data_IF_961315126636
#
_entry.id   IF_961315126636
#
_cell.length_a   1.000
_cell.length_b   1.000
_cell.length_c   1.000
_cell.angle_alpha   90.00
_cell.angle_beta   90.00
_cell.angle_gamma   90.00
#
_symmetry.space_group_name_H-M   'P 1'
#
loop_
_entity.id
_entity.type
_entity.pdbx_description
1 polymer ?
#
# COMPACT_ATOMS: atom_id res chain seq x y z
N UNK A 1 22.95 -10.10 22.70
CA UNK A 1 22.24 -10.12 21.78
C UNK A 1 22.57 -8.86 20.83
N UNK A 2 23.96 -8.87 19.97
CA UNK A 2 24.03 -7.65 19.07
C UNK A 2 23.19 -7.74 17.82
N UNK A 3 22.49 -6.27 18.17
CA UNK A 3 21.42 -5.33 17.23
C UNK A 3 22.14 -4.63 16.02
N UNK A 4 22.38 -5.58 15.10
CA UNK A 4 22.57 -5.32 13.69
C UNK A 4 21.70 -4.05 13.38
N UNK A 5 22.15 -2.59 13.36
CA UNK A 5 21.57 -2.04 12.03
C UNK A 5 22.54 -1.90 10.94
N UNK A 6 20.90 -1.99 9.67
CA UNK A 6 21.42 -1.88 8.73
C UNK A 6 21.36 -0.52 8.17
N UNK A 7 22.67 -0.07 8.13
CA UNK A 7 23.01 1.24 7.51
C UNK A 7 22.42 1.97 6.23
N UNK A 8 21.30 2.21 6.41
CA UNK A 8 20.79 2.85 5.27
C UNK A 8 21.53 4.13 4.63
N UNK A 9 22.29 4.10 3.50
CA UNK A 9 23.03 5.28 2.64
C UNK A 9 22.16 6.02 1.82
N UNK A 10 21.88 7.27 1.86
CA UNK A 10 20.86 8.06 0.88
C UNK A 10 22.41 8.74 0.59
N UNK A 11 22.07 8.38 -1.17
CA UNK A 11 23.24 8.84 -1.86
C UNK A 11 22.63 10.83 -2.05
N UNK A 12 23.00 11.73 -1.61
CA UNK A 12 23.03 13.23 -1.95
C UNK A 12 23.07 13.74 -3.11
N UNK A 13 22.54 13.75 -4.28
CA UNK A 13 22.45 14.11 -5.62
C UNK A 13 21.30 14.02 -6.62
N UNK A 14 20.96 15.03 -6.54
CA UNK A 14 20.53 15.52 -7.97
C UNK A 14 19.85 16.94 -8.14
N UNK A 15 19.71 17.84 -9.04
CA UNK A 15 19.63 19.47 -8.89
C UNK A 15 18.17 18.96 -9.52
N UNK A 16 17.18 20.08 -9.42
CA UNK A 16 15.50 20.49 -9.69
C UNK A 16 15.13 19.19 -10.15
N UNK A 17 14.12 18.83 -9.31
CA UNK A 17 12.33 18.62 -8.46
C UNK A 17 11.84 17.83 -10.49
N UNK A 18 12.86 16.66 -10.24
CA UNK A 18 11.80 15.66 -11.01
C UNK A 18 11.43 14.70 -10.32
N UNK A 19 10.01 14.15 -10.15
CA UNK A 19 9.20 13.00 -9.67
C UNK A 19 10.55 12.13 -10.00
N UNK A 20 10.93 11.32 -8.85
CA UNK A 20 11.26 10.15 -9.04
C UNK A 20 10.53 9.31 -9.45
N UNK A 21 10.77 8.29 -10.63
CA UNK A 21 10.24 7.32 -10.94
C UNK A 21 9.85 5.93 -9.75
N UNK A 22 9.04 5.38 -10.03
CA UNK A 22 8.87 3.79 -9.01
C UNK A 22 10.03 3.13 -9.80
N UNK A 23 10.37 2.40 -8.54
CA UNK A 23 11.71 1.60 -8.64
C UNK A 23 11.00 -0.28 -9.13
N UNK A 24 9.34 -0.03 -8.83
CA UNK A 24 8.87 -1.55 -9.48
C UNK A 24 8.78 -1.97 -10.65
N UNK A 25 8.97 -3.31 -10.42
CA UNK A 25 9.37 -4.14 -11.94
C UNK A 25 8.08 -4.84 -12.55
N UNK A 26 7.72 -5.39 -13.47
CA UNK A 26 6.60 -6.57 -14.29
C UNK A 26 5.69 -6.07 -14.09
N UNK A 27 5.82 -3.94 -13.54
CA UNK A 27 4.02 -3.61 -13.88
C UNK A 27 4.39 -2.59 -14.91
N UNK A 28 2.56 -2.02 -15.45
CA UNK A 28 2.95 -1.20 -16.38
C UNK A 28 3.44 0.26 -15.82
N UNK A 29 3.30 1.14 -16.10
CA UNK A 29 4.00 2.88 -16.00
C UNK A 29 2.80 3.14 -14.45
N UNK A 30 3.96 3.57 -13.57
CA UNK A 30 3.20 3.99 -12.48
C UNK A 30 3.15 5.59 -12.42
N UNK A 31 2.14 6.71 -11.74
CA UNK A 31 2.46 7.85 -11.19
C UNK A 31 2.32 8.47 -10.43
N UNK A 32 3.08 9.49 -9.42
CA UNK A 32 3.41 9.37 -8.16
C UNK A 32 2.03 10.82 -7.74
N UNK A 33 1.32 10.24 -7.20
CA UNK A 33 0.39 11.47 -6.44
C UNK A 33 1.09 11.73 -5.23
N UNK A 34 1.82 12.91 -4.69
CA UNK A 34 2.13 13.40 -3.70
C UNK A 34 2.21 14.92 -3.61
N UNK A 35 1.90 15.49 -2.55
CA UNK A 35 2.24 17.06 -2.54
C UNK A 35 3.85 17.03 -3.12
N UNK A 36 4.12 18.74 -3.90
CA UNK A 36 5.30 18.43 -4.49
C UNK A 36 6.67 18.92 -3.76
N UNK A 37 6.97 18.06 -2.60
CA UNK A 37 7.70 18.08 -1.16
C UNK A 37 8.63 17.39 -2.10
N UNK A 38 10.67 17.94 -2.18
CA UNK A 38 11.43 16.49 -2.41
C UNK A 38 11.53 15.74 -1.57
N UNK A 39 11.17 15.76 -0.40
CA UNK A 39 11.73 14.55 0.85
C UNK A 39 10.59 13.63 0.46
N UNK A 40 9.77 14.05 -0.53
CA UNK A 40 9.14 12.76 -0.68
C UNK A 40 8.72 11.30 -1.13
N UNK A 41 9.65 11.19 -1.41
CA UNK A 41 10.22 10.23 -2.43
C UNK A 41 11.57 10.44 -2.69
N UNK A 42 12.49 9.23 -2.15
CA UNK A 42 13.73 9.23 -2.37
C UNK A 42 14.29 7.90 -2.29
N UNK A 43 14.82 7.49 -3.19
CA UNK A 43 15.95 6.14 -3.38
C UNK A 43 16.85 6.21 -3.25
N UNK A 44 17.35 5.15 -2.24
CA UNK A 44 18.37 4.62 -1.66
C UNK A 44 18.91 3.48 -1.72
N UNK A 45 19.98 2.93 -1.03
CA UNK A 45 20.64 1.47 -1.15
C UNK A 45 21.16 0.89 -0.27
N UNK A 46 20.80 -0.21 0.34
CA UNK A 46 20.90 -1.10 1.21
C UNK A 46 22.34 -1.61 1.56
N UNK A 47 22.86 -1.79 2.18
CA UNK A 47 24.66 -2.42 2.25
C UNK A 47 24.73 -3.54 1.52
N UNK A 48 24.14 -4.64 1.34
CA UNK A 48 23.61 -6.14 0.50
C UNK A 48 23.58 -5.37 -0.89
N UNK A 49 22.86 -3.98 -1.55
CA UNK A 49 23.12 -3.74 -2.90
C UNK A 49 21.63 -3.40 -3.10
N UNK A 50 20.49 -3.90 -2.28
CA UNK A 50 19.29 -3.99 -2.55
C UNK A 50 18.69 -2.31 -3.07
N UNK A 51 17.93 -1.99 -3.68
CA UNK A 51 17.36 -0.82 -3.97
C UNK A 51 16.16 -0.23 -2.86
N UNK A 52 15.93 0.70 -2.43
CA UNK A 52 15.19 0.79 -1.54
C UNK A 52 14.47 2.47 -2.07
N UNK A 53 12.81 2.33 -1.90
CA UNK A 53 12.50 3.63 -2.26
C UNK A 53 12.15 4.22 -0.83
N UNK A 54 12.61 5.17 -0.55
CA UNK A 54 12.11 5.93 0.97
C UNK A 54 10.65 6.82 0.76
N UNK A 55 9.70 6.98 1.25
CA UNK A 55 8.59 7.37 1.20
C UNK A 55 8.35 8.08 2.52
N UNK A 56 8.41 9.48 2.64
CA UNK A 56 8.05 10.18 3.88
C UNK A 56 7.01 11.47 3.60
N UNK A 57 6.03 11.07 4.53
CA UNK A 57 4.38 11.80 4.76
C UNK A 57 4.43 12.68 6.07
N UNK A 58 4.76 14.08 5.58
CA UNK A 58 4.48 14.72 7.00
C UNK A 58 2.94 15.54 7.32
N UNK A 59 2.64 15.90 8.16
CA UNK A 59 1.38 17.07 8.30
C UNK A 59 1.42 18.07 7.56
N UNK A 60 0.02 18.25 6.42
CA UNK A 60 -0.22 19.10 5.53
C UNK A 60 0.04 18.46 3.94
N UNK A 61 0.87 17.36 3.91
CA UNK A 61 1.21 16.53 2.74
C UNK A 61 -0.23 16.32 2.28
N UNK A 62 -0.85 16.95 1.07
CA UNK A 62 -1.94 16.04 0.73
C UNK A 62 -2.24 17.08 -0.77
N UNK A 63 -2.66 16.34 -1.73
CA UNK A 63 -2.29 16.42 -3.08
C UNK A 63 -3.84 16.27 -3.78
N UNK A 64 -4.23 17.01 -4.97
CA UNK A 64 -5.38 16.89 -5.13
C UNK A 64 -6.94 17.52 -4.80
N UNK A 65 -7.59 16.84 -4.42
CA UNK A 65 -8.76 16.76 -3.43
C UNK A 65 -8.01 16.10 -1.92
N UNK A 66 -6.69 15.97 -1.57
CA UNK A 66 -7.45 15.31 -0.04
C UNK A 66 -6.99 16.00 1.08
N UNK A 67 -6.75 17.30 0.95
CA UNK A 67 -6.91 18.53 2.13
C UNK A 67 -8.11 18.65 2.22
N UNK A 68 -8.87 18.73 1.22
CA UNK A 68 -10.40 19.26 1.76
C UNK A 68 -11.27 18.21 1.79
N UNK A 69 -10.42 16.35 1.99
CA UNK A 69 -11.42 15.29 2.34
C UNK A 69 -10.47 14.29 3.40
N UNK A 70 -10.17 15.47 4.25
CA UNK A 70 -9.28 14.73 5.69
C UNK A 70 -8.45 14.12 5.14
N UNK A 71 -7.71 13.59 3.98
CA UNK A 71 -6.73 13.14 3.42
C UNK A 71 -5.02 13.63 3.05
N UNK A 72 -4.11 12.67 3.61
CA UNK A 72 -2.84 13.15 3.06
C UNK A 72 -2.18 11.62 2.40
N UNK A 73 -0.96 12.19 1.61
CA UNK A 73 -0.59 10.98 0.78
C UNK A 73 0.80 11.56 -0.14
N UNK A 74 1.76 10.35 -0.24
CA UNK A 74 2.39 10.11 -1.18
C UNK A 74 2.63 8.30 -1.97
N UNK A 75 2.03 8.31 -2.99
CA UNK A 75 1.82 7.19 -3.64
C UNK A 75 2.39 6.93 -4.76
N UNK A 76 2.79 5.90 -5.08
CA UNK A 76 2.91 5.68 -6.43
C UNK A 76 1.24 4.81 -6.74
N UNK A 77 0.72 5.40 -7.87
CA UNK A 77 -0.41 4.60 -8.60
C UNK A 77 -0.06 3.83 -9.95
N UNK A 78 -0.40 2.40 -10.33
CA UNK A 78 -0.39 1.79 -11.14
C UNK A 78 -1.11 2.73 -12.16
N UNK A 79 -1.10 2.58 -13.59
CA UNK A 79 -2.11 3.61 -14.76
C UNK A 79 -2.84 2.41 -15.23
N UNK A 80 -2.12 1.05 -15.25
CA UNK A 80 -3.22 0.21 -16.10
C UNK A 80 -3.10 -1.34 -15.11
N UNK A 81 -4.12 -1.77 -14.51
CA UNK A 81 -4.30 -2.96 -13.81
C UNK A 81 -3.69 -4.24 -14.57
N UNK A 82 -3.81 -5.66 -14.30
CA UNK A 82 -4.22 -6.29 -14.78
C UNK A 82 -5.41 -7.18 -15.65
N UNK A 83 -5.50 -7.68 -16.14
CA UNK A 83 -6.88 -8.40 -16.60
C UNK A 83 -7.90 -9.32 -15.76
N UNK A 84 -8.66 -8.64 -15.58
CA UNK A 84 -9.75 -9.77 -14.46
C UNK A 84 -9.44 -10.99 -15.24
N UNK A 85 -9.92 -11.97 -14.70
CA UNK A 85 -9.93 -13.63 -14.81
C UNK A 85 -8.43 -14.18 -14.75
N UNK A 86 -7.51 -13.13 -14.58
CA UNK A 86 -5.83 -14.12 -14.66
C UNK A 86 -5.63 -13.70 -13.67
N UNK A 87 -5.04 -14.70 -13.39
CA UNK A 87 -3.92 -14.89 -12.20
C UNK A 87 -3.14 -14.07 -11.60
N UNK A 88 -2.59 -13.24 -10.81
CA UNK A 88 -1.59 -11.98 -10.87
C UNK A 88 -1.10 -12.30 -9.59
N UNK A 89 0.84 -12.64 -9.36
CA UNK A 89 1.12 -11.94 -8.24
C UNK A 89 1.88 -10.59 -8.31
N UNK A 90 1.76 -10.03 -6.92
CA UNK A 90 2.48 -9.16 -6.50
C UNK A 90 3.09 -9.08 -5.17
N UNK A 91 4.28 -8.99 -5.66
CA UNK A 91 4.93 -9.07 -3.84
C UNK A 91 5.80 -7.54 -3.48
N UNK A 92 6.20 -6.86 -2.95
CA UNK A 92 6.79 -6.11 -2.31
C UNK A 92 7.19 -6.18 -0.61
N UNK A 93 8.45 -5.55 -0.04
CA UNK A 93 8.81 -5.52 1.05
C UNK A 93 8.69 -4.35 1.66
N UNK A 94 8.24 -4.03 3.03
CA UNK A 94 8.25 -3.01 3.53
C UNK A 94 8.69 -2.55 4.79
N UNK A 95 9.67 -1.60 5.20
CA UNK A 95 9.94 -1.43 6.45
C UNK A 95 8.82 -0.14 7.08
N UNK A 96 8.83 -0.14 8.17
CA UNK A 96 8.50 1.07 9.01
C UNK A 96 9.80 1.62 9.42
N UNK A 97 10.02 3.34 9.32
CA UNK A 97 11.09 3.75 10.21
C UNK A 97 10.75 3.46 11.65
N UNK A 98 12.24 3.35 12.39
CA UNK A 98 11.77 3.34 14.13
C UNK A 98 11.29 4.87 14.69
N UNK A 99 10.83 5.71 13.72
CA UNK A 99 10.65 6.83 14.00
C UNK A 99 9.17 7.02 13.88
N UNK A 100 8.69 6.14 13.08
CA UNK A 100 7.15 5.96 13.16
C UNK A 100 6.49 6.16 13.90
N UNK A 101 5.05 7.54 14.01
CA UNK A 101 4.59 7.82 15.13
C UNK A 101 3.49 6.63 15.81
N UNK A 102 3.16 6.93 17.30
CA UNK A 102 1.85 6.58 17.50
C UNK A 102 0.80 7.04 16.86
N UNK A 103 -0.43 6.53 15.74
CA UNK A 103 -1.64 6.66 14.99
C UNK A 103 -2.67 6.74 15.82
N UNK A 104 -2.37 6.60 17.23
CA UNK A 104 -3.84 6.69 18.20
C UNK A 104 -5.06 5.26 17.83
N UNK A 105 -6.17 5.23 18.39
CA UNK A 105 -6.67 4.33 18.27
C UNK A 105 -7.88 4.43 17.15
N UNK A 106 -7.64 5.16 16.30
CA UNK A 106 -8.96 5.62 15.41
C UNK A 106 -8.03 5.82 13.76
N UNK A 107 -7.30 5.45 13.79
CA UNK A 107 -6.05 5.97 12.42
C UNK A 107 -5.34 4.47 11.91
N UNK A 108 -5.64 4.37 10.52
CA UNK A 108 -5.09 3.59 9.41
C UNK A 108 -4.52 4.41 8.55
N UNK A 109 -2.98 4.06 8.25
CA UNK A 109 -2.65 4.09 7.35
C UNK A 109 -2.07 2.92 6.18
N UNK A 110 -2.40 3.65 5.09
CA UNK A 110 -2.47 2.01 4.38
C UNK A 110 -1.03 2.53 3.60
N UNK A 111 0.06 1.18 3.12
CA UNK A 111 0.75 1.08 2.43
C UNK A 111 1.16 -0.21 1.37
N UNK A 112 -0.13 -0.11 1.35
CA UNK A 112 -0.55 -1.11 -0.19
C UNK A 112 -2.04 -1.25 -0.27
N UNK A 113 -2.60 -1.01 -1.89
CA UNK A 113 -3.72 -0.50 -1.99
C UNK A 113 -4.24 -1.28 -3.46
N UNK A 114 -5.36 -1.76 -3.52
CA UNK A 114 -6.08 -2.63 -4.63
C UNK A 114 -7.68 -1.81 -4.91
N UNK A 115 -7.16 -1.15 -6.25
CA UNK A 115 -7.95 -0.04 -6.47
C UNK A 115 -9.56 -0.24 -7.30
N UNK A 116 -10.29 -0.44 -7.47
CA UNK A 116 -11.73 -0.36 -8.61
C UNK A 116 -11.37 0.72 -9.15
N UNK A 117 -11.32 1.06 -10.69
CA UNK A 117 -11.64 2.32 -11.16
C UNK A 117 -12.85 2.51 -10.75
N UNK A 118 -13.84 3.66 -10.88
CA UNK A 118 -15.12 4.17 -10.83
C UNK A 118 -15.52 4.08 -12.45
N UNK A 119 -16.47 2.92 -12.75
CA UNK A 119 -16.60 3.16 -14.05
C UNK A 119 -18.36 3.39 -13.98
N UNK A 120 -19.14 4.21 -14.79
CA UNK A 120 -20.18 4.68 -14.76
C UNK A 120 -21.03 5.01 -12.90
N UNK A 121 -20.40 5.51 -12.50
CA UNK A 121 -20.49 5.48 -10.82
C UNK A 121 -20.64 4.44 -10.18
N UNK A 122 -20.23 3.27 -10.74
CA UNK A 122 -20.18 2.13 -10.68
C UNK A 122 -18.66 1.23 -10.11
N UNK A 123 -18.38 1.39 -8.95
CA UNK A 123 -16.61 1.22 -9.10
C UNK A 123 -16.48 1.34 -7.33
N UNK A 124 -16.21 0.23 -6.41
CA UNK A 124 -15.80 0.69 -4.92
C UNK A 124 -14.61 1.68 -4.44
N UNK A 125 -14.00 2.03 -5.34
CA UNK A 125 -12.59 2.37 -4.33
C UNK A 125 -11.87 1.26 -4.16
N UNK A 126 -10.91 1.36 -3.05
CA UNK A 126 -10.88 -0.10 -2.50
C UNK A 126 -10.94 -1.04 -2.56
N UNK A 127 -10.52 -2.32 -2.86
CA UNK A 127 -10.67 -3.41 -2.56
C UNK A 127 -10.51 -4.74 -1.91
N UNK A 128 -9.03 -3.90 -1.87
CA UNK A 128 -7.50 -4.62 -0.84
C UNK A 128 -7.02 -3.62 -0.37
N UNK A 129 -6.68 -3.59 1.11
CA UNK A 129 -6.12 -2.81 1.76
C UNK A 129 -4.89 -3.50 2.50
N UNK A 130 -3.73 -3.39 2.66
CA UNK A 130 -2.72 -3.24 3.42
C UNK A 130 -2.60 -2.48 4.57
N UNK A 131 -3.05 -2.31 5.73
CA UNK A 131 -3.31 -1.07 6.51
C UNK A 131 -2.10 -1.40 7.70
N UNK A 132 -1.16 -0.09 8.35
CA UNK A 132 -0.99 -0.40 9.85
C UNK A 132 -1.86 0.56 10.98
N UNK A 133 -2.18 -0.10 12.01
CA UNK A 133 -2.66 0.92 13.17
C UNK A 133 -1.48 0.72 13.94
N UNK A 134 -2.21 0.84 15.62
CA UNK A 134 -0.77 1.12 16.39
C UNK A 134 -0.66 -0.56 17.05
N UNK A 135 -1.48 -0.98 16.44
CA UNK A 135 -1.42 -2.74 17.16
C UNK A 135 -0.69 -3.32 15.72
N UNK A 136 -1.05 -3.61 14.34
CA UNK A 136 -1.52 -3.66 13.72
C UNK A 136 -0.95 -3.96 12.38
N UNK A 137 -0.08 -4.61 11.40
CA UNK A 137 -0.82 -4.82 10.15
C UNK A 137 -1.83 -5.77 9.53
N UNK A 138 -2.43 -5.07 9.33
CA UNK A 138 -4.31 -5.67 8.72
C UNK A 138 -4.11 -5.50 7.47
N UNK A 139 -5.06 -6.88 6.90
CA UNK A 139 -5.53 -6.99 5.49
C UNK A 139 -7.02 -6.31 5.75
N UNK A 140 -7.41 -5.70 5.10
CA UNK A 140 -8.65 -5.42 5.01
C UNK A 140 -9.23 -5.36 3.25
N UNK A 141 -10.44 -6.12 3.57
CA UNK A 141 -11.19 -6.34 2.36
C UNK A 141 -12.47 -5.70 1.89
N UNK A 142 -12.97 -5.32 1.40
CA UNK A 142 -14.22 -4.80 0.87
C UNK A 142 -14.76 -5.86 0.08
N UNK A 143 -16.05 -6.01 0.93
CA UNK A 143 -17.07 -7.56 0.49
C UNK A 143 -17.94 -7.33 -1.22
N UNK A 144 -17.18 -7.88 -2.03
CA UNK A 144 -17.53 -7.38 -3.29
C UNK A 144 -19.14 -8.01 -3.58
N UNK A 145 -19.89 -7.90 -2.46
CA UNK A 145 -21.48 -8.51 -2.84
C UNK A 145 -21.98 -7.19 -2.39
N UNK A 146 -21.33 -6.49 -1.56
CA UNK A 146 -22.19 -5.66 -0.73
C UNK A 146 -21.90 -3.83 -1.54
N UNK A 147 -22.75 -3.41 -2.33
CA UNK A 147 -22.66 -1.93 -2.50
C UNK A 147 -21.87 -1.08 -1.40
N UNK A 148 -20.66 -0.07 -1.60
CA UNK A 148 -20.78 0.66 -1.04
C UNK A 148 -21.26 2.05 -1.48
N UNK A 149 -22.01 2.17 -1.01
CA UNK A 149 -22.87 3.82 -1.76
C UNK A 149 -22.39 5.21 -0.82
N UNK A 150 -21.87 4.87 0.26
CA UNK A 150 -21.44 6.01 0.86
C UNK A 150 -20.16 6.23 1.40
N UNK A 151 -18.99 6.73 1.28
CA UNK A 151 -17.38 6.62 1.41
C UNK A 151 -17.28 6.99 2.97
N UNK A 152 -18.23 7.90 3.29
CA UNK A 152 -17.91 8.41 4.75
C UNK A 152 -19.12 7.43 5.89
N UNK A 153 -19.74 6.50 5.13
CA UNK A 153 -20.64 4.93 6.59
C UNK A 153 -20.37 4.15 5.30
N UNK A 154 -18.90 3.10 5.09
CA UNK A 154 -18.59 2.57 4.01
C UNK A 154 -19.63 1.01 4.74
N UNK A 155 -19.98 0.27 3.78
CA UNK A 155 -20.62 -0.89 4.11
C UNK A 155 -19.50 -1.72 4.63
N UNK A 156 -19.59 -2.75 5.86
CA UNK A 156 -18.80 -3.78 6.29
C UNK A 156 -17.87 -4.45 5.58
N UNK A 157 -16.32 -4.37 6.10
CA UNK A 157 -15.54 -5.72 4.92
C UNK A 157 -15.62 -6.70 5.21
N UNK A 158 -15.46 -7.13 3.91
CA UNK A 158 -15.36 -8.66 4.17
C UNK A 158 -14.60 -9.39 5.36
N UNK A 159 -13.63 -8.72 5.01
CA UNK A 159 -12.24 -9.19 6.59
C UNK A 159 -11.30 -7.85 6.92
N UNK A 160 -11.28 -7.46 8.11
CA UNK A 160 -10.59 -6.95 8.89
C UNK A 160 -9.55 -7.34 9.59
N UNK A 161 -8.77 -7.98 9.63
CA UNK A 161 -8.01 -8.83 10.17
C UNK A 161 -6.48 -8.53 10.34
N UNK A 162 -5.54 -8.81 11.85
CA UNK A 162 -4.63 -8.48 11.89
C UNK A 162 -3.68 -9.66 11.32
N UNK A 163 -2.82 -9.41 10.78
CA UNK A 163 -1.50 -10.60 10.28
C UNK A 163 -0.99 -10.66 11.28
N UNK A 164 0.12 -9.16 11.30
CA UNK A 164 1.06 -9.22 12.57
C UNK A 164 1.00 -7.93 13.38
N UNK A 165 1.24 -7.78 14.41
CA UNK A 165 1.90 -6.76 15.43
C UNK A 165 2.66 -5.91 14.30
N UNK A 166 1.80 -4.43 14.53
CA UNK A 166 3.14 -3.18 13.76
C UNK A 166 4.61 -3.66 14.65
N UNK A 167 4.59 -3.91 15.31
CA UNK A 167 6.28 -3.86 16.10
C UNK A 167 7.17 -5.02 15.03
N UNK A 168 6.60 -5.77 14.17
CA UNK A 168 6.91 -6.75 12.84
C UNK A 168 7.80 -5.85 11.77
N UNK A 169 7.03 -4.63 11.76
CA UNK A 169 7.51 -3.95 10.46
C UNK A 169 8.59 -2.80 10.96
N UNK A 170 8.53 -2.57 12.27
CA UNK A 170 9.49 -1.14 13.00
C UNK A 170 11.28 -1.84 13.00
N UNK A 171 11.68 -0.90 11.97
CA UNK A 171 12.90 -1.22 11.67
C UNK A 171 13.32 -2.48 10.54
N UNK A 172 12.07 -3.40 10.02
CA UNK A 172 12.86 -4.57 9.85
C UNK A 172 11.99 -4.25 8.35
N UNK A 173 12.64 -5.03 7.16
CA UNK A 173 11.73 -5.53 5.72
C UNK A 173 10.74 -6.49 6.01
N UNK A 174 9.34 -6.57 6.03
CA UNK A 174 8.47 -7.90 5.68
C UNK A 174 8.12 -8.00 4.40
N UNK A 175 7.86 -9.13 4.27
CA UNK A 175 7.66 -9.45 2.09
C UNK A 175 6.26 -9.93 2.47
N UNK A 176 5.86 -8.76 1.92
CA UNK A 176 3.82 -9.10 1.42
C UNK A 176 3.88 -9.34 0.30
N UNK A 177 3.05 -10.74 -0.26
CA UNK A 177 2.87 -10.94 -1.70
C UNK A 177 1.02 -11.18 -1.52
N UNK A 178 0.80 -10.82 -2.47
CA UNK A 178 -0.50 -10.75 -2.76
C UNK A 178 -0.87 -11.81 -4.05
N UNK A 179 -1.33 -13.00 -4.19
CA UNK A 179 -2.05 -13.51 -5.58
C UNK A 179 -3.34 -13.49 -5.84
N UNK A 180 -3.58 -12.66 -6.89
CA UNK A 180 -5.49 -12.55 -7.06
C UNK A 180 -5.78 -13.10 -8.17
N UNK A 181 -6.82 -13.68 -8.41
CA UNK A 181 -8.01 -13.82 -9.19
C UNK A 181 -8.83 -12.71 -9.15
N UNK A 182 -8.99 -12.03 -9.93
CA UNK A 182 -9.90 -10.48 -9.90
C UNK A 182 -10.98 -11.07 -10.97
N UNK A 183 -12.43 -11.35 -10.00
CA UNK A 183 -13.11 -12.05 -11.14
C UNK A 183 -14.60 -11.10 -10.12
N UNK A 184 -15.85 -11.39 -11.07
CA UNK A 184 -17.06 -10.85 -10.42
C UNK A 184 -17.79 -12.49 -10.46
N UNK A 185 -17.14 -13.07 -10.56
CA UNK A 185 -17.97 -14.80 -10.62
C UNK A 185 -17.25 -15.67 -9.47
N UNK A 186 -17.69 -17.16 -9.02
CA UNK A 186 -17.08 -18.14 -8.24
C UNK A 186 -15.36 -18.72 -7.86
N UNK A 187 -14.85 -18.18 -9.36
CA UNK A 187 -13.97 -18.89 -9.95
C UNK A 187 -12.80 -17.38 -9.44
N UNK A 188 -13.29 -16.19 -8.83
CA UNK A 188 -12.13 -15.65 -7.63
C UNK A 188 -11.31 -16.02 -6.86
N UNK A 189 -10.17 -15.04 -6.53
CA UNK A 189 -9.22 -15.78 -5.56
C UNK A 189 -8.77 -14.43 -4.98
N UNK A 190 -8.08 -14.50 -3.38
CA UNK A 190 -7.00 -13.94 -3.11
C UNK A 190 -6.58 -14.41 -2.06
N UNK A 191 -5.37 -14.85 -2.03
CA UNK A 191 -4.09 -14.98 -1.35
C UNK A 191 -3.17 -13.95 -0.66
N UNK A 192 -2.91 -13.86 0.46
CA UNK A 192 -2.36 -12.91 1.13
C UNK A 192 -1.18 -13.39 2.03
N UNK A 193 -0.33 -13.17 1.96
CA UNK A 193 1.23 -13.88 2.42
C UNK A 193 2.22 -12.58 3.24
N UNK A 194 2.78 -13.21 4.14
CA UNK A 194 3.26 -12.54 4.80
C UNK A 194 4.72 -13.15 5.08
N UNK A 195 5.77 -12.31 5.13
CA UNK A 195 7.28 -13.41 5.17
C UNK A 195 7.14 -15.17 4.78
N UNK A 196 6.50 -14.87 3.57
CA UNK A 196 6.27 -16.36 2.89
C UNK A 196 5.23 -17.38 2.92
N UNK A 197 4.67 -16.95 4.63
CA UNK A 197 3.72 -17.74 4.94
C UNK A 197 2.35 -17.41 4.70
N UNK A 198 1.08 -18.09 4.20
CA UNK A 198 -0.28 -17.78 3.75
C UNK A 198 -0.77 -17.12 5.03
N UNK A 199 -1.20 -15.65 5.13
CA UNK A 199 -2.24 -15.28 6.48
C UNK A 199 -3.19 -15.07 6.34
N UNK A 200 -3.60 -14.81 4.84
CA UNK A 200 -5.00 -14.43 4.76
C UNK A 200 -5.90 -15.19 3.55
N UNK A 201 -6.47 -15.75 3.52
CA UNK A 201 -7.27 -16.45 1.78
C UNK A 201 -8.74 -16.58 1.85
N UNK A 202 -9.42 -15.89 0.19
CA UNK A 202 -10.77 -15.75 0.08
C UNK A 202 -10.44 -16.19 -1.23
N UNK A 203 -11.97 -17.10 -1.47
CA UNK A 203 -12.39 -17.64 -2.91
C UNK A 203 -13.88 -17.26 -3.23
N UNK A 204 -13.88 -17.09 -4.40
CA UNK A 204 -15.53 -16.87 -4.71
C UNK A 204 -15.28 -15.09 -6.02
N UNK A 205 -15.91 -14.85 -5.18
CA UNK A 205 -16.18 -12.71 -6.12
C UNK A 205 -15.07 -12.40 -5.58
N UNK A 206 -14.30 -11.71 -6.27
CA UNK A 206 -13.32 -10.68 -5.56
C UNK A 206 -13.71 -9.07 -6.09
N UNK A 207 -14.18 -8.99 -6.90
CA UNK A 207 -14.20 -7.69 -7.38
C UNK A 207 -16.28 -7.66 -7.95
N UNK A 208 -16.77 -6.25 -7.81
CA UNK A 208 -18.06 -6.22 -8.07
C UNK A 208 -18.49 -6.08 -9.33
N UNK A 209 -17.81 -5.19 -9.95
CA UNK A 209 -18.03 -4.73 -11.41
C UNK A 209 -16.74 -5.19 -12.23
N UNK A 210 -17.04 -5.52 -13.34
CA UNK A 210 -15.61 -6.16 -14.61
C UNK A 210 -15.10 -4.93 -14.79
N UNK A 211 -14.29 -4.52 -13.73
CA UNK A 211 -13.48 -2.97 -14.21
C UNK A 211 -11.70 -3.50 -13.74
N UNK A 212 -10.88 -3.43 -14.65
CA UNK A 212 -9.34 -3.91 -14.39
C UNK A 212 -9.30 -3.18 -12.85
N UNK A 213 -8.66 -3.81 -11.87
CA UNK A 213 -8.55 -3.27 -10.53
C UNK A 213 -6.27 -2.80 -10.46
N UNK A 214 -6.81 -1.58 -10.03
CA UNK A 214 -4.82 -1.25 -10.36
C UNK A 214 -4.23 -1.24 -8.80
N UNK A 215 -3.11 -1.33 -8.98
CA UNK A 215 -2.22 -1.25 -7.79
C UNK A 215 -1.56 0.07 -7.23
N UNK A 216 -1.55 0.30 -5.58
CA UNK A 216 -0.52 1.25 -5.47
C UNK A 216 -0.03 0.87 -4.30
N UNK A 217 1.26 1.73 -4.09
CA UNK A 217 1.98 1.69 -2.70
C UNK A 217 2.39 3.00 -1.95
N UNK A 218 3.52 3.01 -1.36
CA UNK A 218 3.37 4.63 -0.58
C UNK A 218 2.86 4.59 0.84
N UNK A 219 2.77 5.56 1.12
CA UNK A 219 2.18 6.35 2.72
C UNK A 219 0.43 6.89 2.24
N UNK A 220 -0.72 6.60 3.11
CA UNK A 220 -1.57 7.12 2.58
C UNK A 220 -2.26 7.31 3.73
N UNK A 221 -2.62 8.33 4.27
CA UNK A 221 -3.57 8.15 5.56
C UNK A 221 -4.90 9.11 5.64
N UNK A 222 -5.83 8.75 6.14
CA UNK A 222 -6.90 9.32 5.67
C UNK A 222 -7.93 9.73 7.32
N UNK A 223 -8.66 10.76 7.57
CA UNK A 223 -8.85 11.16 8.61
C UNK A 223 -8.36 11.41 9.57
N UNK A 224 -7.68 12.51 9.08
CA UNK A 224 -5.86 13.02 9.63
C UNK A 224 -6.70 13.85 10.55
N UNK A 225 -7.78 14.67 10.82
CA UNK A 225 -8.69 14.99 11.96
C UNK A 225 -8.62 13.84 13.30
N UNK A 226 -8.66 12.78 13.01
CA UNK A 226 -8.76 12.56 14.39
C UNK A 226 -7.02 12.25 15.11
N UNK A 227 -6.40 13.29 14.54
CA UNK A 227 -4.82 13.08 15.34
C UNK A 227 -5.08 14.04 16.36
N UNK A 228 -4.97 14.20 17.54
CA UNK A 228 -5.17 15.11 18.27
C UNK A 228 -4.47 16.18 18.15
N UNK A 229 -3.10 15.65 18.00
CA UNK A 229 -1.83 16.86 17.98
C UNK A 229 -1.54 16.48 16.93
N UNK A 230 -1.83 16.41 15.44
CA UNK A 230 -0.87 16.14 13.95
C UNK A 230 -0.43 14.90 14.09
N UNK A 231 -0.73 14.10 13.02
CA UNK A 231 -0.08 12.69 13.02
C UNK A 231 0.97 12.37 12.64
N UNK A 232 1.97 12.95 13.09
CA UNK A 232 3.23 13.00 12.78
C UNK A 232 3.97 12.48 11.72
N UNK A 233 5.62 12.47 11.20
CA UNK A 233 6.16 12.41 10.29
C UNK A 233 5.85 10.67 9.96
N UNK A 234 5.42 10.23 9.31
CA UNK A 234 5.66 8.87 8.97
C UNK A 234 6.20 8.84 7.72
N UNK A 235 7.30 7.63 7.51
CA UNK A 235 8.40 7.36 6.91
C UNK A 235 8.55 5.64 6.72
N UNK A 236 8.35 5.50 5.64
CA UNK A 236 8.33 3.89 5.08
C UNK A 236 9.27 3.61 4.10
N UNK A 237 9.82 2.62 4.17
CA UNK A 237 10.94 1.96 3.23
C UNK A 237 10.27 0.87 2.30
N UNK A 238 10.43 0.72 1.20
CA UNK A 238 9.91 -0.35 -0.18
C UNK A 238 11.28 -1.21 -0.59
N UNK A 239 11.06 -2.00 -0.77
CA UNK A 239 12.22 -3.14 -1.94
C UNK A 239 11.31 -3.31 -2.66
N UNK A 240 12.37 -4.15 -3.43
CA UNK A 240 11.42 -5.40 -4.56
C UNK A 240 10.01 -5.63 -5.01
N UNK A 241 9.67 -4.41 -5.02
CA UNK A 241 8.09 -3.54 -5.57
C UNK A 241 7.81 -4.52 -7.08
N UNK A 242 7.37 -5.78 -7.01
CA UNK A 242 7.22 -6.39 -8.38
C UNK A 242 6.10 -7.19 -8.91
N UNK A 243 5.65 -7.21 -9.94
CA UNK A 243 4.79 -7.99 -10.44
C UNK A 243 5.35 -9.26 -11.03
N UNK A 244 4.20 -10.07 -11.11
CA UNK A 244 5.03 -11.32 -11.56
C UNK A 244 3.69 -12.56 -12.07
N UNK A 245 3.50 -13.60 -12.58
CA UNK A 245 2.86 -14.67 -13.33
C UNK A 245 2.73 -16.13 -12.09
N UNK A 246 3.90 -16.23 -11.14
CA UNK A 246 4.07 -16.96 -10.26
C UNK A 246 4.46 -16.59 -8.74
N UNK A 247 4.46 -16.92 -7.89
CA UNK A 247 5.19 -17.10 -6.68
C UNK A 247 6.46 -16.54 -6.74
N UNK A 248 7.50 -17.30 -6.74
CA UNK A 248 8.87 -17.30 -7.18
C UNK A 248 9.14 -16.01 -7.93
N UNK A 249 8.70 -15.44 -9.25
CA UNK A 249 8.72 -14.06 -9.57
C UNK A 249 8.39 -13.11 -8.55
N UNK A 250 8.06 -13.24 -7.70
CA UNK A 250 7.74 -12.19 -6.32
C UNK A 250 8.25 -12.33 -5.34
N UNK A 251 8.88 -13.56 -4.82
CA UNK A 251 9.14 -14.11 -3.24
C UNK A 251 10.34 -12.72 -3.34
#
# INVERSE_FOLDING_TARGET
>A
MKVFFTLLVFALAAPMAQAQPSLADGFGRFNLEAARNRYAVQHGQLSDGTQVERFELRDGDCTGTDCSRDRERVEFIQNTGPRNGTEVWVGYSVMLDPTWPDLGPRMNTKIGQWHLPRFQGRGQGPTLLMEVNDECLIVSVKDPNVPDTDPMNPAPNLAWDCIAPRSQLIGRFNRIMVNAIWSTGADGKLDVYLNGRLAWSHRGRTINVNAQPYFRYGIYRSFVSRCAAGCGTQIAYFSDVVQGRSRAEVE
#
